data_IF_738071175280
#
_entry.id   IF_738071175280
#
_cell.length_a   1.000
_cell.length_b   1.000
_cell.length_c   1.000
_cell.angle_alpha   90.00
_cell.angle_beta   90.00
_cell.angle_gamma   90.00
#
_symmetry.space_group_name_H-M   'P 1'
#
loop_
_entity.id
_entity.type
_entity.pdbx_description
1 polymer ?
#
# COMPACT_ATOMS: atom_id res chain seq x y z
N UNK A 1 -17.32 -14.16 -9.50
CA UNK A 1 -18.38 -13.09 -9.28
C UNK A 1 -17.84 -12.17 -9.33
N UNK A 2 -17.89 -10.95 -10.19
CA UNK A 2 -17.06 -10.19 -10.72
C UNK A 2 -16.67 -9.18 -10.05
N UNK A 3 -15.40 -9.20 -9.56
CA UNK A 3 -14.81 -8.45 -8.43
C UNK A 3 -14.67 -7.02 -8.96
N UNK A 4 -15.45 -6.39 -8.28
CA UNK A 4 -15.76 -5.24 -8.18
C UNK A 4 -14.01 -3.97 -7.59
N UNK A 5 -13.91 -3.57 -8.85
CA UNK A 5 -12.49 -2.64 -8.22
C UNK A 5 -12.60 -1.32 -7.75
N UNK A 6 -12.12 -0.65 -6.81
CA UNK A 6 -12.65 0.83 -6.76
C UNK A 6 -11.21 1.78 -7.67
N UNK A 7 -11.67 2.64 -8.24
CA UNK A 7 -10.54 3.65 -8.13
C UNK A 7 -10.26 4.89 -7.52
N UNK A 8 -8.88 4.88 -7.43
CA UNK A 8 -8.06 5.50 -6.27
C UNK A 8 -6.94 6.34 -6.98
N UNK A 9 -6.59 7.46 -6.16
CA UNK A 9 -5.00 8.33 -6.36
C UNK A 9 -4.34 7.80 -5.33
N UNK A 10 -3.26 6.96 -5.23
CA UNK A 10 -2.38 6.06 -3.93
C UNK A 10 -1.54 8.00 -4.00
N UNK A 11 -1.42 7.70 -2.83
CA UNK A 11 -0.56 8.95 -2.28
C UNK A 11 0.91 8.33 -1.16
N UNK A 12 1.83 8.45 -1.54
CA UNK A 12 2.84 7.88 -0.14
C UNK A 12 3.78 8.91 0.59
N UNK A 13 3.75 8.27 1.68
CA UNK A 13 4.68 9.56 2.56
C UNK A 13 5.36 9.07 4.20
N UNK A 14 5.87 9.40 4.47
CA UNK A 14 6.14 9.04 5.78
C UNK A 14 5.21 9.32 7.25
N UNK A 15 5.23 8.29 8.15
CA UNK A 15 4.74 8.46 9.26
C UNK A 15 5.13 8.56 10.36
N UNK A 16 5.11 8.91 11.43
CA UNK A 16 5.43 8.98 12.94
C UNK A 16 6.01 7.79 13.08
N UNK A 17 4.83 6.61 13.25
CA UNK A 17 4.68 5.26 13.58
C UNK A 17 5.92 4.44 12.63
N UNK A 18 6.03 4.72 11.44
CA UNK A 18 6.89 3.90 10.18
C UNK A 18 8.36 4.52 10.68
N UNK A 19 8.22 6.14 10.92
CA UNK A 19 9.94 6.61 11.51
C UNK A 19 10.22 5.48 13.02
N UNK A 20 9.55 5.39 13.66
CA UNK A 20 9.50 4.75 15.14
C UNK A 20 9.89 3.13 14.97
N UNK A 21 9.30 2.43 13.93
CA UNK A 21 9.34 1.18 14.12
C UNK A 21 10.12 0.78 13.08
N UNK A 22 11.06 1.65 12.60
CA UNK A 22 11.79 1.71 11.20
C UNK A 22 13.33 1.51 12.18
N UNK A 23 13.36 2.03 13.72
CA UNK A 23 14.21 2.21 14.20
C UNK A 23 14.56 1.32 15.07
N UNK A 24 13.54 0.86 15.78
CA UNK A 24 13.37 -1.16 16.31
C UNK A 24 13.84 -2.26 15.36
N UNK A 25 13.34 -1.83 13.83
CA UNK A 25 14.24 -2.73 13.40
C UNK A 25 13.49 -3.23 12.00
N UNK A 26 13.92 -3.23 10.93
CA UNK A 26 13.13 -3.20 9.81
C UNK A 26 12.42 -4.51 9.43
N UNK A 27 13.28 -5.66 9.81
CA UNK A 27 12.29 -7.02 9.67
C UNK A 27 11.32 -7.36 10.83
N UNK A 28 11.17 -6.29 11.69
CA UNK A 28 10.09 -6.68 12.85
C UNK A 28 8.46 -6.49 12.23
N UNK A 29 8.07 -7.28 12.99
CA UNK A 29 6.85 -7.29 12.94
C UNK A 29 6.03 -6.06 13.01
N UNK A 30 6.62 -4.89 14.17
CA UNK A 30 6.14 -3.75 14.45
C UNK A 30 6.39 -2.29 13.16
N UNK A 31 7.55 -2.65 12.19
CA UNK A 31 7.93 -2.43 11.47
C UNK A 31 6.91 -2.56 10.02
N UNK A 32 6.73 -3.97 10.09
CA UNK A 32 5.66 -4.70 9.12
C UNK A 32 3.96 -4.12 8.97
N UNK A 33 3.36 -3.86 10.69
CA UNK A 33 2.09 -3.73 10.69
C UNK A 33 2.53 -1.93 10.76
N UNK A 34 3.41 -1.23 10.51
CA UNK A 34 3.40 0.35 10.18
C UNK A 34 3.23 0.58 8.65
N UNK A 35 4.32 -0.59 7.86
CA UNK A 35 4.54 0.06 6.62
C UNK A 35 3.38 -0.67 5.57
N UNK A 36 3.03 -2.17 5.76
CA UNK A 36 1.85 -2.77 5.06
C UNK A 36 0.49 -2.39 5.17
N UNK A 37 0.31 -1.08 5.03
CA UNK A 37 -1.23 -0.87 5.53
C UNK A 37 -1.74 0.31 4.78
N UNK A 38 -2.82 0.37 4.32
CA UNK A 38 -3.25 1.42 3.25
C UNK A 38 -4.55 2.11 3.79
N UNK A 39 -4.25 3.39 4.54
CA UNK A 39 -5.13 4.04 4.89
C UNK A 39 -6.39 5.04 3.73
N UNK A 40 -7.16 4.56 4.11
CA UNK A 40 -8.22 5.15 3.41
C UNK A 40 -9.61 5.76 4.24
N UNK A 41 -10.37 6.62 3.09
CA UNK A 41 -12.19 6.83 3.59
C UNK A 41 -12.76 5.81 4.18
N UNK A 42 -13.74 6.28 4.91
CA UNK A 42 -15.13 5.27 5.26
C UNK A 42 -15.77 4.88 3.54
N UNK A 43 -16.21 5.82 2.47
CA UNK A 43 -17.28 5.34 1.87
C UNK A 43 -16.22 4.42 0.52
N UNK A 44 -14.46 4.64 0.56
CA UNK A 44 -14.12 3.76 0.09
C UNK A 44 -14.09 2.55 0.27
N UNK A 45 -13.77 1.91 1.68
CA UNK A 45 -14.37 1.04 2.11
C UNK A 45 -15.18 0.01 2.56
N UNK A 46 -16.61 0.95 1.98
CA UNK A 46 -18.09 0.66 2.22
C UNK A 46 -18.21 0.22 0.55
N UNK A 47 -17.85 0.95 -0.29
CA UNK A 47 -17.70 0.50 -1.53
C UNK A 47 -16.95 -1.42 -1.93
N UNK A 48 -16.12 -1.21 -0.96
CA UNK A 48 -15.37 -2.38 -1.38
C UNK A 48 -15.88 -3.94 -0.31
N UNK A 49 -16.71 -2.74 0.47
CA UNK A 49 -17.47 -4.36 1.37
C UNK A 49 -16.26 -4.61 2.47
N UNK A 50 -15.34 -4.01 3.06
CA UNK A 50 -14.21 -4.28 4.06
C UNK A 50 -14.21 -3.66 5.10
N UNK A 51 -14.07 -4.07 6.19
CA UNK A 51 -13.49 -3.54 7.49
C UNK A 51 -12.19 -3.15 7.51
N UNK A 52 -11.91 -2.22 8.56
CA UNK A 52 -10.86 -1.85 9.10
C UNK A 52 -9.73 -2.97 9.53
N UNK A 53 -8.68 -2.99 9.15
CA UNK A 53 -7.83 -4.34 9.36
C UNK A 53 -7.80 -5.99 8.30
N UNK A 54 -8.69 -5.97 7.41
CA UNK A 54 -9.21 -6.43 6.36
C UNK A 54 -7.66 -6.27 5.09
N UNK A 55 -7.48 -7.47 4.51
CA UNK A 55 -6.69 -7.59 3.49
C UNK A 55 -7.05 -6.75 2.52
N UNK A 56 -6.53 -5.80 1.63
CA UNK A 56 -6.76 -5.16 0.18
C UNK A 56 -5.75 -5.25 -0.74
N UNK A 57 -6.17 -5.66 -2.18
CA UNK A 57 -4.99 -5.67 -3.21
C UNK A 57 -5.01 -4.12 -3.74
N UNK A 58 -3.96 -3.29 -4.00
CA UNK A 58 -3.81 -2.34 -4.36
C UNK A 58 -2.90 -3.46 -6.29
N UNK A 59 -3.44 -2.62 -7.22
CA UNK A 59 -3.04 -2.96 -8.40
C UNK A 59 -2.91 -1.69 -9.00
N UNK A 60 -1.45 -1.40 -9.58
CA UNK A 60 -0.92 -0.38 -10.59
C UNK A 60 -0.49 -0.92 -11.98
N UNK A 61 -0.70 -0.34 -12.81
CA UNK A 61 0.28 -0.28 -14.48
C UNK A 61 1.51 -1.58 -14.06
N UNK A 62 2.05 -1.30 -12.67
CA UNK A 62 3.51 -1.91 -12.34
C UNK A 62 3.34 -3.09 -11.56
N UNK A 63 2.39 -3.71 -11.28
CA UNK A 63 2.04 -4.62 -10.13
C UNK A 63 1.32 -4.10 -8.78
N UNK A 64 1.10 -5.51 -8.56
CA UNK A 64 -0.08 -5.33 -7.33
C UNK A 64 0.58 -5.48 -6.16
N UNK A 65 -0.13 -5.03 -4.89
CA UNK A 65 0.55 -5.66 -3.24
C UNK A 65 -0.71 -5.66 -2.38
N UNK A 66 -0.85 -6.84 -1.48
CA UNK A 66 -1.67 -6.95 -0.63
C UNK A 66 -1.43 -6.55 0.61
N UNK A 67 -1.98 -5.36 1.38
CA UNK A 67 -1.53 -4.32 2.31
C UNK A 67 -2.78 -4.71 3.29
N UNK A 68 -3.07 -4.55 4.82
CA UNK A 68 -4.27 -4.24 5.32
C UNK A 68 -4.85 -2.86 5.17
N UNK A 69 -6.29 -2.84 5.14
CA UNK A 69 -7.14 -1.62 5.04
C UNK A 69 -6.99 -0.91 6.96
N UNK A 70 -6.71 0.40 6.42
CA UNK A 70 -7.03 1.34 7.89
C UNK A 70 -8.06 2.25 7.53
N UNK A 71 -8.78 2.49 8.45
CA UNK A 71 -9.64 3.74 8.62
C UNK A 71 -8.96 5.26 8.74
N UNK A 72 -9.43 6.08 7.26
CA UNK A 72 -8.71 7.48 7.89
C UNK A 72 -10.36 8.41 7.85
N UNK A 73 -10.74 8.51 8.72
CA UNK A 73 -11.29 9.68 8.68
C UNK A 73 -11.52 11.15 8.27
N UNK A 74 -10.31 11.40 7.92
CA UNK A 74 -9.88 12.80 6.96
C UNK A 74 -9.71 12.80 6.10
N UNK A 75 -9.46 11.09 5.57
CA UNK A 75 -9.02 10.90 4.11
C UNK A 75 -10.13 11.29 2.92
N UNK A 76 -9.95 11.71 2.11
CA UNK A 76 -10.82 12.71 0.98
C UNK A 76 -11.14 10.88 0.02
N UNK A 77 -12.26 10.93 -0.27
CA UNK A 77 -12.71 10.02 -1.13
C UNK A 77 -12.23 9.83 -2.26
N UNK A 78 -11.91 8.98 -2.67
CA UNK A 78 -10.90 8.32 -3.71
C UNK A 78 -9.24 8.99 -3.98
N UNK A 79 -8.95 9.02 -2.73
CA UNK A 79 -7.68 9.41 -2.74
C UNK A 79 -7.53 8.55 -1.15
N UNK A 80 -5.68 7.12 -1.58
CA UNK A 80 -5.63 6.26 -0.57
C UNK A 80 -4.03 6.83 0.20
N UNK A 81 -3.44 6.40 1.04
CA UNK A 81 -2.28 6.72 1.69
C UNK A 81 -1.68 5.50 1.80
N UNK A 82 -0.43 5.15 1.24
CA UNK A 82 0.59 4.36 2.36
C UNK A 82 1.87 4.92 2.51
N UNK A 83 2.23 4.71 4.31
CA UNK A 83 3.40 4.97 4.69
C UNK A 83 4.47 4.26 3.55
N UNK A 84 5.84 4.98 3.53
CA UNK A 84 6.77 4.66 2.85
C UNK A 84 7.26 2.94 3.18
N UNK A 85 7.88 1.91 2.39
CA UNK A 85 8.33 1.04 2.85
C UNK A 85 8.24 -0.62 1.57
N UNK A 86 8.55 -1.55 1.84
CA UNK A 86 8.76 -2.34 0.61
C UNK A 86 7.19 -2.68 -0.18
N UNK A 87 6.28 -2.93 0.59
CA UNK A 87 5.30 -2.80 0.08
C UNK A 87 4.86 -1.63 -0.91
N UNK A 88 5.06 -0.63 -0.44
CA UNK A 88 5.01 0.54 -1.42
C UNK A 88 5.31 0.88 -2.57
N UNK A 89 6.51 0.54 -1.93
CA UNK A 89 7.81 0.26 -3.33
C UNK A 89 7.51 -0.81 -4.66
N UNK A 90 6.58 -1.79 -4.16
CA UNK A 90 6.25 -3.06 -5.04
C UNK A 90 5.41 -2.46 -6.11
N UNK A 91 4.40 -1.26 -6.16
CA UNK A 91 3.47 -0.66 -7.06
C UNK A 91 4.09 1.02 -7.50
N UNK A 92 4.96 1.44 -6.77
CA UNK A 92 5.78 2.84 -7.31
C UNK A 92 6.34 2.47 -8.73
N UNK A 93 6.38 3.61 -9.46
CA UNK A 93 7.74 3.18 -10.62
C UNK A 93 8.98 4.17 -10.05
N UNK A 94 9.64 3.52 -10.74
CA UNK A 94 10.76 4.53 -10.75
C UNK A 94 11.42 5.40 -12.02
N UNK A 95 10.46 5.79 -12.71
CA UNK A 95 10.28 6.99 -13.87
C UNK A 95 10.62 8.36 -12.96
N UNK A 96 11.75 9.03 -13.22
CA UNK A 96 12.08 10.40 -12.43
C UNK A 96 11.90 11.74 -13.50
N UNK A 97 10.81 11.42 -14.66
CA UNK A 97 10.79 12.28 -16.00
C UNK A 97 12.07 13.82 -16.04
N UNK A 98 13.57 12.75 -15.65
CA UNK A 98 14.46 13.82 -15.65
C UNK A 98 14.82 14.65 -14.63
N UNK A 99 14.03 14.89 -13.34
CA UNK A 99 14.78 15.39 -12.33
C UNK A 99 15.47 14.16 -11.44
N UNK A 100 15.88 13.40 -11.78
CA UNK A 100 16.20 12.07 -10.40
C UNK A 100 15.56 11.67 -9.72
N UNK A 101 14.08 12.48 -9.66
CA UNK A 101 13.26 11.64 -8.38
C UNK A 101 11.91 10.79 -8.72
N UNK A 102 11.68 9.48 -8.73
CA UNK A 102 10.14 8.92 -8.83
C UNK A 102 8.93 10.16 -8.46
N UNK A 103 7.64 9.39 -9.46
CA UNK A 103 6.38 10.14 -9.01
C UNK A 103 5.83 9.09 -8.35
N UNK A 104 6.09 9.20 -6.70
CA UNK A 104 5.71 8.87 -5.70
C UNK A 104 4.29 9.21 -5.41
N UNK A 105 3.41 10.28 -5.43
CA UNK A 105 2.65 10.87 -5.02
C UNK A 105 1.78 10.89 -6.32
N UNK A 106 0.17 10.49 -6.39
CA UNK A 106 -0.62 10.84 -7.21
C UNK A 106 -0.91 9.87 -8.20
N UNK A 107 -0.35 8.28 -8.02
CA UNK A 107 -0.23 7.24 -8.36
C UNK A 107 -1.70 6.70 -8.66
N UNK A 108 -1.92 6.53 -10.15
CA UNK A 108 -3.54 5.83 -10.37
C UNK A 108 -3.54 4.43 -10.15
N UNK A 109 -4.29 4.16 -9.06
CA UNK A 109 -4.40 2.39 -8.30
C UNK A 109 -5.67 1.80 -8.43
N UNK A 110 -6.27 0.41 -8.78
CA UNK A 110 -7.44 0.04 -8.23
C UNK A 110 -7.47 -0.83 -7.07
N UNK A 111 -8.35 -0.83 -6.23
CA UNK A 111 -8.48 -1.33 -5.02
C UNK A 111 -9.56 -2.44 -5.46
N UNK A 112 -9.00 -3.69 -4.43
CA UNK A 112 -10.15 -4.98 -4.48
C UNK A 112 -10.00 -5.78 -3.28
N UNK A 113 -10.92 -6.30 -2.51
CA UNK A 113 -10.90 -6.80 -1.12
C UNK A 113 -10.09 -7.86 -1.73
N UNK A 114 -9.50 -8.50 -0.87
CA UNK A 114 -8.41 -10.02 -0.72
C UNK A 114 -8.77 -10.85 0.29
N UNK A 115 -9.72 -10.99 1.26
CA UNK A 115 -9.70 -12.40 1.99
C UNK A 115 -8.96 -13.12 2.38
N UNK A 116 -8.74 -13.96 1.23
CA UNK A 116 -8.02 -15.27 1.25
C UNK A 116 -6.78 -14.89 0.98
N UNK A 117 -6.27 -13.34 1.37
CA UNK A 117 -4.85 -13.59 0.78
C UNK A 117 -3.86 -12.93 2.32
N UNK A 118 -2.87 -13.15 2.47
CA UNK A 118 -2.26 -12.39 3.78
C UNK A 118 -1.32 -11.41 3.17
N UNK A 119 -0.96 -10.87 4.09
CA UNK A 119 0.11 -9.69 3.34
C UNK A 119 1.21 -10.29 3.98
N UNK A 120 2.08 -10.25 2.67
CA UNK A 120 3.77 -10.67 2.45
C UNK A 120 4.66 -9.98 3.81
N UNK A 121 5.37 -10.66 4.18
CA UNK A 121 6.33 -10.39 5.19
C UNK A 121 7.41 -9.57 4.54
N UNK A 122 8.39 -9.15 4.96
CA UNK A 122 9.61 -8.24 4.31
C UNK A 122 10.72 -8.86 3.61
N UNK A 123 10.62 -10.13 4.24
CA UNK A 123 11.45 -10.89 3.91
C UNK A 123 10.97 -11.32 2.29
N UNK A 124 9.54 -12.01 2.36
CA UNK A 124 9.55 -12.80 1.03
C UNK A 124 9.33 -11.56 0.29
N UNK A 125 8.85 -10.57 0.38
CA UNK A 125 9.21 -9.09 -0.52
C UNK A 125 10.58 -8.84 -1.14
N UNK A 126 11.93 -8.94 -0.08
CA UNK A 126 13.09 -8.31 -0.70
C UNK A 126 13.57 -9.36 -1.19
N UNK A 127 12.90 -11.71 -1.01
CA UNK A 127 13.41 -12.04 -2.06
C UNK A 127 12.76 -12.49 -3.05
N UNK A 128 11.95 -11.66 -3.31
CA UNK A 128 11.22 -11.49 -4.83
C UNK A 128 12.12 -10.60 -5.80
N UNK A 129 12.48 -9.74 -5.14
CA UNK A 129 13.06 -8.50 -5.71
C UNK A 129 14.18 -8.83 -6.45
N UNK A 130 15.01 -10.31 -5.79
CA UNK A 130 16.23 -10.72 -6.30
C UNK A 130 16.30 -11.69 -7.73
N UNK A 131 14.89 -12.10 -8.11
CA UNK A 131 14.93 -12.81 -8.59
C UNK A 131 15.01 -12.30 -10.69
N UNK A 132 15.26 -10.54 -10.64
CA UNK A 132 15.44 -9.78 -11.31
C UNK A 132 16.84 -9.57 -11.60
N UNK A 133 17.71 -10.19 -11.95
CA UNK A 133 18.84 -9.57 -12.82
C UNK A 133 19.23 -10.95 -13.49
#
# INVERSE_FOLDING_TARGET
MKKVGVKAVLISGRTLQQGRTSELGKLSEDYLSSVAVCEMDANTMEVLGIHEGDAVRLETLLGDVVVRSKLDQNARPGVVFMPWGPHANTILGSETHGCGMPSYKGVPVILFPAPDTSVRTIDDLLHLSEGGI
#
